data_IF_887267861031
#
_entry.id   IF_887267861031
#
_cell.length_a   1.000
_cell.length_b   1.000
_cell.length_c   1.000
_cell.angle_alpha   90.00
_cell.angle_beta   90.00
_cell.angle_gamma   90.00
#
_symmetry.space_group_name_H-M   'P 1'
#
loop_
_entity.id
_entity.type
_entity.pdbx_description
1 polymer ?
#
# COMPACT_ATOMS: atom_id res chain seq x y z
N UNK A 1 15.82 -0.28 16.28
CA UNK A 1 15.41 1.23 16.92
C UNK A 1 16.53 1.14 17.81
N UNK A 2 16.46 0.45 19.07
CA UNK A 2 17.02 0.53 20.52
C UNK A 2 18.49 0.29 20.28
N UNK A 3 19.10 -0.19 19.20
CA UNK A 3 20.48 0.27 19.17
C UNK A 3 20.88 0.70 17.73
N UNK A 4 20.06 1.43 17.65
CA UNK A 4 20.62 2.72 16.21
C UNK A 4 19.90 3.92 16.70
N UNK A 5 20.64 4.68 15.73
CA UNK A 5 20.82 6.38 16.03
C UNK A 5 19.12 6.88 16.11
N UNK A 6 19.33 7.51 17.16
CA UNK A 6 18.16 8.01 17.73
C UNK A 6 17.26 8.84 16.59
N UNK A 7 17.87 10.04 15.76
CA UNK A 7 17.92 10.21 14.95
C UNK A 7 16.09 10.16 14.03
N UNK A 8 16.02 9.09 13.56
CA UNK A 8 15.22 8.40 12.77
C UNK A 8 13.99 8.02 13.57
N UNK A 9 14.12 7.16 14.95
CA UNK A 9 13.11 7.63 16.22
C UNK A 9 12.38 8.84 16.40
N UNK A 10 13.25 9.83 16.57
CA UNK A 10 12.54 11.15 16.67
C UNK A 10 11.65 11.78 16.04
N UNK A 11 12.22 11.42 14.58
CA UNK A 11 11.15 12.19 13.38
C UNK A 11 10.51 11.40 13.36
N UNK A 12 9.91 9.88 13.64
CA UNK A 12 8.55 9.44 13.39
C UNK A 12 7.95 9.97 14.61
N UNK A 13 8.70 9.98 16.11
CA UNK A 13 7.34 10.36 17.15
C UNK A 13 7.44 11.89 16.56
N UNK A 14 7.84 12.75 16.25
CA UNK A 14 7.23 14.18 16.00
C UNK A 14 6.37 14.00 15.07
N UNK A 15 6.32 13.15 13.54
CA UNK A 15 5.45 13.24 12.76
C UNK A 15 4.05 12.77 13.37
N UNK A 16 4.22 11.51 14.26
CA UNK A 16 3.27 10.92 14.93
C UNK A 16 2.16 12.12 15.71
N UNK A 17 3.18 12.90 16.27
CA UNK A 17 2.41 14.31 17.36
C UNK A 17 2.06 15.03 16.65
N UNK A 18 2.94 15.70 15.08
CA UNK A 18 2.44 16.33 14.70
C UNK A 18 0.96 16.11 13.93
N UNK A 19 1.04 15.03 13.13
CA UNK A 19 -0.34 14.44 12.73
C UNK A 19 -1.43 14.14 13.75
N UNK A 20 -1.53 13.79 14.82
CA UNK A 20 -2.19 14.50 16.11
C UNK A 20 -2.77 15.67 16.45
N UNK A 21 -1.78 16.38 16.09
CA UNK A 21 -2.17 17.99 16.57
C UNK A 21 -2.97 18.77 15.66
N UNK A 22 -2.83 17.76 13.86
CA UNK A 22 -4.00 18.36 13.14
C UNK A 22 -5.40 18.57 13.31
N UNK A 23 -6.26 17.40 13.68
CA UNK A 23 -7.44 16.78 13.37
C UNK A 23 -7.38 16.46 14.76
N UNK A 24 -6.73 16.11 16.09
CA UNK A 24 -6.93 16.14 17.32
C UNK A 24 -7.37 14.77 17.65
N UNK A 25 -8.19 13.96 16.94
CA UNK A 25 -8.84 12.58 17.70
C UNK A 25 -7.11 11.36 17.31
N UNK A 26 -6.97 10.87 16.99
CA UNK A 26 -6.01 10.39 15.99
C UNK A 26 -4.91 10.97 14.77
N UNK A 27 -3.76 9.90 14.79
CA UNK A 27 -2.83 10.48 13.63
C UNK A 27 -3.62 10.50 12.58
N UNK A 28 -4.47 9.36 12.31
CA UNK A 28 -5.05 8.64 10.95
C UNK A 28 -6.15 9.17 10.93
N UNK A 29 -5.73 9.45 9.07
CA UNK A 29 -7.40 10.08 8.40
C UNK A 29 -7.23 8.61 6.98
N UNK A 30 -8.91 8.23 6.86
CA UNK A 30 -9.43 7.35 5.76
C UNK A 30 -10.03 7.97 5.02
N UNK A 31 -9.89 7.51 3.75
CA UNK A 31 -10.79 8.27 2.43
C UNK A 31 -12.21 8.08 2.79
N UNK A 32 -13.38 8.35 2.68
CA UNK A 32 -14.90 8.23 2.13
C UNK A 32 -14.58 7.63 0.92
N UNK A 33 -15.33 6.60 1.50
CA UNK A 33 -15.80 5.35 -0.05
C UNK A 33 -14.45 4.88 0.03
N UNK A 34 -13.59 4.10 0.71
CA UNK A 34 -12.12 3.71 1.14
C UNK A 34 -11.10 4.03 0.05
N UNK A 35 -10.02 2.92 0.36
CA UNK A 35 -8.77 3.70 -0.38
C UNK A 35 -8.40 3.65 -1.77
N UNK A 36 -10.25 3.03 -2.05
CA UNK A 36 -9.89 2.78 -3.90
C UNK A 36 -9.90 4.35 -4.03
N UNK A 37 -10.61 5.32 -3.25
CA UNK A 37 -10.56 6.51 -4.40
C UNK A 37 -9.02 6.85 -4.51
N UNK A 38 -7.68 6.70 -3.86
CA UNK A 38 -6.52 7.18 -3.73
C UNK A 38 -6.61 7.37 -5.33
N UNK A 39 -5.95 5.56 -5.73
CA UNK A 39 -5.42 5.57 -7.15
C UNK A 39 -6.67 6.25 -8.36
N UNK A 40 -7.95 6.16 -8.48
CA UNK A 40 -8.57 7.01 -8.49
C UNK A 40 -8.06 8.12 -9.18
N UNK A 41 -8.12 9.08 -8.36
CA UNK A 41 -7.83 10.76 -7.77
C UNK A 41 -6.30 10.75 -8.81
N UNK A 42 -5.36 10.01 -8.75
CA UNK A 42 -4.15 10.17 -8.95
C UNK A 42 -4.46 9.88 -10.74
N UNK A 43 -5.29 8.85 -11.02
CA UNK A 43 -5.41 8.15 -12.55
C UNK A 43 -6.55 9.81 -13.01
N UNK A 44 -7.19 10.16 -12.42
CA UNK A 44 -8.03 11.39 -12.86
C UNK A 44 -6.52 12.64 -13.19
N UNK A 45 -5.66 13.17 -12.06
CA UNK A 45 -4.91 14.09 -12.37
C UNK A 45 -4.41 13.88 -13.26
N UNK A 46 -3.19 12.58 -13.77
CA UNK A 46 -2.69 12.21 -14.85
C UNK A 46 -3.40 12.47 -16.45
N UNK A 47 -4.61 12.06 -16.39
CA UNK A 47 -5.26 12.18 -17.43
C UNK A 47 -5.68 13.54 -17.42
N UNK A 48 -6.06 14.56 -16.95
CA UNK A 48 -6.15 15.91 -16.92
C UNK A 48 -4.63 16.16 -17.64
N UNK A 49 -3.19 16.10 -17.22
CA UNK A 49 -2.23 16.40 -17.91
C UNK A 49 -1.97 15.50 -18.72
N UNK A 50 -2.95 14.53 -19.67
CA UNK A 50 -2.89 14.37 -21.17
C UNK A 50 -2.05 12.47 -21.05
N UNK A 51 -2.76 12.27 -20.10
CA UNK A 51 -2.29 10.56 -19.86
C UNK A 51 -3.59 9.56 -20.09
N UNK A 52 -3.16 8.78 -20.89
CA UNK A 52 -4.59 7.75 -21.35
C UNK A 52 -4.15 6.34 -20.58
N UNK A 53 -5.48 5.81 -20.17
CA UNK A 53 -5.74 5.01 -19.02
C UNK A 53 -6.43 3.87 -20.02
N UNK A 54 -5.81 2.47 -19.55
CA UNK A 54 -6.43 1.16 -20.42
C UNK A 54 -6.49 0.05 -19.11
N UNK A 55 -8.14 -0.30 -19.37
CA UNK A 55 -8.53 -1.44 -18.27
C UNK A 55 -8.43 -2.34 -19.22
N UNK A 56 -8.43 -3.45 -18.81
CA UNK A 56 -8.79 -4.47 -19.04
C UNK A 56 -8.20 -5.39 -20.74
N UNK A 57 -6.81 -4.63 -20.30
CA UNK A 57 -5.60 -4.81 -21.37
C UNK A 57 -4.39 -5.67 -20.83
N UNK A 58 -4.49 -7.00 -21.36
CA UNK A 58 -3.65 -7.77 -20.62
C UNK A 58 -2.21 -7.37 -21.70
N UNK A 59 -0.74 -7.45 -20.53
CA UNK A 59 0.17 -7.35 -21.55
C UNK A 59 1.12 -8.53 -21.40
N UNK A 60 1.75 -9.02 -22.84
CA UNK A 60 2.45 -10.15 -22.74
C UNK A 60 3.79 -9.89 -22.31
N UNK A 61 4.67 -9.07 -22.65
CA UNK A 61 5.64 -8.59 -21.92
C UNK A 61 5.82 -7.18 -22.33
N UNK A 62 7.67 -7.04 -22.37
CA UNK A 62 8.30 -5.70 -22.73
C UNK A 62 8.88 -6.28 -23.87
N UNK A 63 8.91 -4.95 -24.50
CA UNK A 63 10.19 -5.11 -25.94
C UNK A 63 11.17 -4.22 -25.71
N UNK A 64 12.30 -4.56 -25.72
CA UNK A 64 13.81 -4.13 -25.78
C UNK A 64 14.51 -4.10 -26.85
N UNK A 65 15.39 -2.90 -26.85
CA UNK A 65 16.48 -2.40 -28.29
C UNK A 65 17.54 -3.17 -27.70
N UNK A 66 18.57 -3.09 -29.12
CA UNK A 66 19.69 -3.65 -29.40
C UNK A 66 20.87 -3.17 -28.07
N UNK A 67 20.40 -1.93 -27.01
CA UNK A 67 21.29 -1.28 -26.29
C UNK A 67 20.60 -2.19 -24.56
N UNK A 68 19.89 -3.00 -24.55
CA UNK A 68 19.16 -3.75 -23.68
C UNK A 68 18.14 -3.36 -22.85
N UNK A 69 18.08 -1.85 -23.16
CA UNK A 69 16.69 -1.12 -22.56
C UNK A 69 15.28 -1.34 -23.20
N UNK A 70 14.61 -1.04 -22.29
CA UNK A 70 12.81 -1.03 -22.21
C UNK A 70 12.48 0.32 -23.85
N UNK A 71 12.43 -0.50 -25.10
CA UNK A 71 11.81 0.21 -26.19
C UNK A 71 10.18 0.50 -26.38
N UNK A 72 9.24 -0.43 -25.96
CA UNK A 72 7.83 -1.11 -25.83
C UNK A 72 7.48 -2.16 -24.46
N UNK A 73 5.56 -2.11 -25.11
CA UNK A 73 5.00 -2.69 -23.91
C UNK A 73 4.53 -3.57 -25.07
N UNK A 74 4.38 -4.71 -24.80
CA UNK A 74 3.45 -5.58 -25.98
C UNK A 74 2.27 -6.22 -25.33
N UNK A 75 0.91 -6.10 -26.03
CA UNK A 75 -0.27 -6.54 -25.49
C UNK A 75 -0.68 -8.08 -26.02
N UNK A 76 -1.01 -8.97 -25.20
CA UNK A 76 -1.91 -9.99 -25.63
C UNK A 76 -2.46 -10.00 -27.17
N UNK A 77 -3.05 -9.26 -27.40
CA UNK A 77 -3.77 -8.74 -28.82
C UNK A 77 -2.69 -8.46 -29.58
N UNK A 78 -1.42 -8.42 -29.55
CA UNK A 78 -0.31 -8.31 -30.31
C UNK A 78 0.23 -6.61 -30.66
N UNK A 79 -0.56 -5.96 -30.25
CA UNK A 79 -0.23 -4.49 -30.28
C UNK A 79 1.32 -3.77 -29.53
N UNK A 80 2.09 -2.90 -30.13
CA UNK A 80 2.73 -2.45 -29.31
C UNK A 80 3.02 -0.85 -29.07
N UNK A 81 3.24 -0.37 -28.06
CA UNK A 81 2.79 0.92 -27.14
C UNK A 81 4.43 1.24 -27.38
N UNK A 82 5.17 1.97 -27.77
CA UNK A 82 6.29 2.11 -27.69
C UNK A 82 6.81 3.47 -26.88
N UNK A 83 7.83 2.95 -25.82
CA UNK A 83 8.03 3.61 -24.73
C UNK A 83 8.95 4.08 -24.51
N UNK A 84 10.28 4.82 -23.58
CA UNK A 84 11.57 5.14 -23.11
C UNK A 84 11.64 4.35 -21.82
N UNK A 85 10.89 4.56 -21.07
CA UNK A 85 10.91 3.81 -19.66
C UNK A 85 9.35 3.32 -19.58
N UNK A 86 9.60 2.08 -18.62
CA UNK A 86 8.08 1.15 -18.20
C UNK A 86 8.08 1.56 -16.46
N UNK A 87 6.89 1.78 -15.60
CA UNK A 87 6.28 1.45 -14.56
C UNK A 87 5.88 0.42 -14.36
N UNK A 88 6.06 -0.65 -13.32
CA UNK A 88 5.24 -1.95 -12.89
C UNK A 88 5.45 -1.85 -11.57
N UNK A 89 3.86 -2.90 -11.35
CA UNK A 89 4.49 -3.26 -10.05
C UNK A 89 4.83 -4.63 -10.12
N UNK A 90 5.11 -5.34 -9.48
CA UNK A 90 6.34 -6.82 -9.33
C UNK A 90 5.37 -7.68 -10.03
N UNK A 91 3.80 -7.71 -10.45
CA UNK A 91 2.86 -8.86 -10.92
C UNK A 91 3.16 -8.62 -12.59
N UNK A 92 3.77 -7.83 -13.08
CA UNK A 92 4.19 -7.60 -14.39
C UNK A 92 5.83 -8.44 -15.12
N UNK A 93 6.25 -8.70 -13.71
CA UNK A 93 7.68 -9.44 -14.07
C UNK A 93 8.50 -10.24 -13.26
N UNK A 94 7.18 -10.96 -12.00
CA UNK A 94 7.25 -11.91 -11.14
C UNK A 94 8.45 -13.05 -11.50
N UNK A 95 7.96 -13.37 -12.42
CA UNK A 95 8.61 -14.43 -13.23
C UNK A 95 10.44 -14.37 -13.90
N UNK A 96 10.43 -12.88 -13.27
CA UNK A 96 11.95 -12.59 -13.77
C UNK A 96 12.78 -12.46 -12.41
N UNK A 97 13.60 -13.61 -12.12
CA UNK A 97 14.67 -13.50 -10.67
C UNK A 97 15.59 -11.80 -10.65
N UNK A 98 15.98 -11.40 -12.28
CA UNK A 98 16.62 -10.26 -11.92
C UNK A 98 16.00 -8.67 -11.76
N UNK A 99 14.45 -9.15 -11.99
CA UNK A 99 13.89 -7.85 -11.45
C UNK A 99 13.15 -7.93 -10.24
N UNK A 100 12.79 -9.19 -9.47
CA UNK A 100 11.95 -8.85 -8.56
C UNK A 100 12.67 -9.98 -7.75
N UNK A 101 12.56 -10.06 -6.20
CA UNK A 101 12.79 -11.30 -5.57
C UNK A 101 11.79 -11.06 -4.38
N UNK A 102 11.39 -12.28 -4.01
CA UNK A 102 9.92 -12.35 -2.67
C UNK A 102 11.28 -12.44 -1.12
N UNK A 103 10.26 -11.26 -0.92
CA UNK A 103 10.83 -10.68 0.34
C UNK A 103 10.45 -11.02 1.70
N UNK A 104 9.21 -11.97 1.50
CA UNK A 104 8.44 -12.15 2.53
C UNK A 104 6.83 -12.93 2.14
N UNK A 105 5.84 -13.09 3.03
CA UNK A 105 4.25 -12.97 2.63
C UNK A 105 4.01 -12.18 3.79
N UNK A 106 2.51 -12.05 3.82
CA UNK A 106 1.50 -11.18 4.25
C UNK A 106 0.22 -11.70 4.67
N UNK A 107 -0.19 -12.16 6.32
CA UNK A 107 -1.66 -12.82 6.04
C UNK A 107 -2.10 -11.46 6.31
N UNK A 108 -3.91 -11.30 5.09
CA UNK A 108 -4.60 -10.11 5.02
C UNK A 108 -6.23 -10.87 5.86
N UNK A 109 -6.42 -10.52 6.87
CA UNK A 109 -7.74 -11.10 7.36
C UNK A 109 -8.93 -9.88 7.53
N UNK A 110 -9.86 -10.23 6.45
CA UNK A 110 -11.18 -8.93 6.70
C UNK A 110 -12.29 -9.80 7.29
N UNK A 111 -12.45 -9.22 8.46
CA UNK A 111 -13.65 -9.53 9.26
C UNK A 111 -14.93 -8.69 9.23
N UNK A 112 -15.95 -8.86 8.98
CA UNK A 112 -17.12 -8.34 9.59
C UNK A 112 -18.04 -8.36 10.27
N UNK A 113 -18.40 -7.06 10.84
CA UNK A 113 -18.63 -7.53 12.51
C UNK A 113 -20.21 -6.41 12.04
N UNK A 114 -21.08 -6.68 13.35
CA UNK A 114 -22.31 -6.70 13.79
C UNK A 114 -22.11 -5.60 14.60
N UNK A 115 -21.30 -5.11 15.41
CA UNK A 115 -21.49 -4.21 16.34
C UNK A 115 -19.74 -3.54 16.44
N UNK A 116 -19.10 -2.55 17.21
CA UNK A 116 -17.63 -2.19 17.49
C UNK A 116 -16.98 -2.61 18.08
N UNK A 117 -16.02 -2.57 18.09
CA UNK A 117 -14.71 -3.78 18.27
C UNK A 117 -15.04 -3.65 19.94
N UNK A 118 -15.14 -4.45 21.02
CA UNK A 118 -14.93 -4.48 22.51
C UNK A 118 -14.22 -3.38 23.03
N UNK A 119 -13.91 -2.81 24.20
CA UNK A 119 -13.37 -2.09 24.69
C UNK A 119 -12.53 -0.80 23.99
N UNK A 120 -13.42 0.20 22.80
CA UNK A 120 -13.01 1.00 21.73
C UNK A 120 -13.91 2.15 22.37
N UNK A 121 -14.73 2.36 23.13
CA UNK A 121 -15.50 3.34 23.33
C UNK A 121 -16.76 3.32 22.07
N UNK A 122 -17.14 1.94 21.88
CA UNK A 122 -18.05 2.31 20.46
C UNK A 122 -17.42 2.77 19.00
N UNK A 123 -16.12 2.87 18.96
CA UNK A 123 -15.49 3.62 18.26
C UNK A 123 -15.86 3.16 16.78
N UNK A 124 -16.52 4.22 15.96
CA UNK A 124 -16.59 3.82 14.22
C UNK A 124 -15.50 3.45 13.90
N UNK A 125 -14.02 3.79 13.66
CA UNK A 125 -12.90 3.65 13.57
C UNK A 125 -12.08 3.64 14.35
N UNK A 126 -10.85 2.59 13.72
CA UNK A 126 -9.66 2.61 15.29
C UNK A 126 -8.33 2.11 14.47
N UNK A 127 -7.40 2.31 15.36
CA UNK A 127 -5.99 1.13 15.03
C UNK A 127 -5.63 0.98 16.10
N UNK A 128 -5.55 -0.63 16.10
CA UNK A 128 -5.46 -1.42 17.16
C UNK A 128 -4.09 -1.91 16.59
N UNK A 129 -2.77 -1.95 17.55
CA UNK A 129 -1.38 -2.44 17.39
C UNK A 129 -1.18 -3.19 18.37
N UNK A 130 -0.80 -4.63 18.32
CA UNK A 130 -0.40 -5.64 18.61
C UNK A 130 1.43 -5.87 18.98
N UNK A 131 1.91 -5.06 19.68
CA UNK A 131 3.39 -5.07 19.45
C UNK A 131 4.06 -6.91 19.89
N UNK A 132 5.07 -7.29 18.59
CA UNK A 132 5.33 -8.42 18.62
C UNK A 132 5.83 -9.20 20.02
N UNK A 133 6.42 -7.75 21.00
CA UNK A 133 6.89 -9.24 22.27
C UNK A 133 5.69 -9.83 23.23
N UNK A 134 4.29 -8.85 22.89
CA UNK A 134 3.32 -9.38 23.66
C UNK A 134 2.65 -10.85 23.51
N UNK A 135 2.85 -11.28 22.08
CA UNK A 135 2.34 -12.36 21.73
C UNK A 135 3.59 -13.19 20.77
N UNK A 136 4.70 -12.68 21.42
CA UNK A 136 6.06 -14.04 21.15
C UNK A 136 6.19 -14.02 19.44
N UNK A 137 6.15 -12.94 19.00
CA UNK A 137 6.48 -12.79 17.64
C UNK A 137 7.69 -11.99 17.08
N UNK A 138 8.46 -11.84 16.06
CA UNK A 138 8.90 -10.85 15.33
C UNK A 138 8.57 -9.80 14.65
N UNK A 139 7.32 -9.59 14.46
CA UNK A 139 6.19 -9.08 13.78
C UNK A 139 5.29 -8.48 14.21
N UNK A 140 4.81 -7.27 14.36
CA UNK A 140 3.38 -6.51 14.96
C UNK A 140 2.03 -7.15 14.15
N UNK A 141 1.24 -6.76 14.93
CA UNK A 141 -0.44 -7.32 14.00
C UNK A 141 -0.89 -6.14 14.38
N UNK A 142 -1.59 -5.77 13.23
CA UNK A 142 -2.02 -4.64 13.05
C UNK A 142 -3.48 -4.87 13.00
N UNK A 143 -4.67 -3.84 13.64
CA UNK A 143 -5.83 -4.27 13.14
C UNK A 143 -6.70 -2.74 13.19
N UNK A 144 -7.36 -2.81 11.81
CA UNK A 144 -7.84 -1.44 11.14
C UNK A 144 -9.21 -1.60 11.73
N UNK A 145 -10.61 -1.04 11.99
CA UNK A 145 -11.79 -0.99 11.85
C UNK A 145 -11.94 0.31 10.90
N UNK A 146 -12.89 0.12 10.17
CA UNK A 146 -13.69 1.19 9.30
C UNK A 146 -15.30 0.60 9.54
N UNK A 147 -15.86 1.52 8.76
CA UNK A 147 -17.63 1.38 9.36
C UNK A 147 -18.62 1.69 8.54
N UNK A 148 -19.65 1.67 8.20
CA UNK A 148 -20.05 2.87 6.86
C UNK A 148 -20.09 3.94 7.28
N UNK A 149 -19.93 4.51 8.78
CA UNK A 149 -19.27 6.01 8.70
C UNK A 149 -18.40 6.60 7.80
N UNK A 150 -17.75 5.60 7.05
CA UNK A 150 -16.79 5.96 6.15
C UNK A 150 -17.30 5.19 4.45
N UNK A 151 -18.50 5.04 4.66
CA UNK A 151 -18.90 4.68 3.36
C UNK A 151 -18.66 3.09 2.40
N UNK A 152 -18.22 2.29 3.38
CA UNK A 152 -17.02 1.42 2.94
C UNK A 152 -18.25 0.09 3.72
N UNK A 153 -19.54 0.24 3.93
CA UNK A 153 -20.19 -0.83 4.75
C UNK A 153 -21.59 -0.62 5.09
N UNK A 154 -22.62 -1.07 4.77
CA UNK A 154 -24.02 -0.96 5.30
C UNK A 154 -23.86 -0.40 6.59
N UNK A 155 -25.27 0.28 6.71
CA UNK A 155 -25.40 1.01 7.85
C UNK A 155 -25.71 -0.37 9.57
N UNK A 156 -24.92 -0.24 10.22
CA UNK A 156 -24.02 -0.88 11.54
C UNK A 156 -23.29 -2.26 11.40
N UNK A 157 -22.76 -2.28 9.88
CA UNK A 157 -21.84 -3.38 9.65
C UNK A 157 -20.29 -1.94 10.26
N UNK A 158 -19.33 -2.86 10.25
CA UNK A 158 -17.67 -2.88 10.57
C UNK A 158 -16.94 -4.04 10.10
N UNK A 159 -16.08 -3.34 9.53
CA UNK A 159 -14.93 -4.02 8.43
C UNK A 159 -13.99 -3.94 9.77
N UNK A 160 -13.47 -5.20 9.92
CA UNK A 160 -12.16 -5.14 11.23
C UNK A 160 -10.91 -5.97 10.08
N UNK A 161 -9.50 -5.11 9.19
CA UNK A 161 -9.15 -5.67 8.79
C UNK A 161 -7.68 -6.06 9.36
N UNK A 162 -7.29 -7.33 9.52
CA UNK A 162 -6.63 -7.93 10.13
C UNK A 162 -5.04 -8.05 9.45
N UNK A 163 -3.29 -7.60 9.44
CA UNK A 163 -1.99 -7.71 8.73
C UNK A 163 -1.61 -8.03 9.64
N UNK A 164 -0.53 -9.21 9.68
CA UNK A 164 1.21 -9.39 10.14
C UNK A 164 2.04 -10.08 8.78
N UNK A 165 3.08 -9.60 8.81
CA UNK A 165 4.26 -10.50 7.83
C UNK A 165 3.89 -11.31 8.78
N UNK A 166 3.88 -13.08 7.72
CA UNK A 166 4.17 -14.45 7.79
C UNK A 166 5.01 -15.13 8.70
N UNK A 167 5.09 -15.66 9.94
CA UNK A 167 6.29 -16.07 10.02
C UNK A 167 6.26 -17.54 10.25
N UNK A 168 5.18 -18.53 10.27
CA UNK A 168 4.91 -19.88 10.41
C UNK A 168 4.19 -20.64 9.46
N UNK A 169 4.20 -22.30 9.23
CA UNK A 169 3.34 -22.41 8.39
C UNK A 169 1.93 -22.29 8.56
N UNK A 170 1.59 -22.07 9.70
CA UNK A 170 0.16 -21.82 9.99
C UNK A 170 -0.37 -20.22 9.88
N UNK A 171 -0.12 -19.45 9.23
CA UNK A 171 -0.20 -17.65 8.67
C UNK A 171 -1.69 -17.35 9.88
N UNK A 172 -3.08 -18.33 9.76
CA UNK A 172 -4.08 -18.17 10.66
C UNK A 172 -4.19 -18.07 12.22
N UNK A 173 -3.55 -18.96 12.07
CA UNK A 173 -2.66 -19.28 13.62
C UNK A 173 -2.10 -17.76 14.35
N UNK A 174 -1.68 -17.70 13.86
CA UNK A 174 -0.45 -15.82 14.10
C UNK A 174 -1.43 -14.92 14.38
N UNK A 175 -2.38 -14.96 13.38
CA UNK A 175 -3.46 -13.83 13.84
C UNK A 175 -4.44 -13.80 15.08
N UNK A 176 -4.34 -15.13 15.40
CA UNK A 176 -5.92 -15.79 16.75
C UNK A 176 -5.80 -14.54 17.69
N UNK A 177 -4.43 -13.54 17.96
CA UNK A 177 -4.91 -12.52 19.24
C UNK A 177 -5.71 -11.23 19.22
N UNK A 178 -5.30 -11.46 17.52
CA UNK A 178 -6.37 -10.10 17.01
C UNK A 178 -7.88 -10.31 17.13
N UNK A 179 -8.21 -11.63 16.32
CA UNK A 179 -9.47 -12.21 16.19
C UNK A 179 -10.20 -12.18 17.61
N UNK A 180 -9.67 -12.80 18.46
CA UNK A 180 -9.80 -12.79 19.79
C UNK A 180 -10.29 -11.06 20.28
N UNK A 181 -9.52 -10.07 19.72
CA UNK A 181 -10.11 -8.87 20.36
C UNK A 181 -11.74 -8.18 19.71
N UNK A 182 -11.87 -9.31 18.59
CA UNK A 182 -12.95 -8.34 17.60
C UNK A 182 -14.66 -8.49 17.92
N UNK A 183 -14.45 -9.18 18.91
CA UNK A 183 -15.48 -10.26 19.86
C UNK A 183 -16.47 -10.95 18.44
N UNK A 184 -17.71 -10.98 18.14
CA UNK A 184 -18.46 -11.78 17.44
C UNK A 184 -18.28 -11.52 15.80
N UNK A 185 -17.83 -12.03 15.18
CA UNK A 185 -17.27 -12.34 13.86
C UNK A 185 -18.76 -12.62 12.90
N UNK A 186 -19.09 -11.65 11.54
CA UNK A 186 -20.16 -12.71 11.14
C UNK A 186 -19.93 -13.06 9.73
N UNK A 187 -18.69 -13.11 9.36
CA UNK A 187 -17.92 -13.17 8.29
C UNK A 187 -16.65 -13.22 8.31
N UNK A 188 -15.59 -13.66 7.85
CA UNK A 188 -14.18 -13.70 7.69
C UNK A 188 -13.58 -14.50 6.40
N UNK A 189 -12.85 -13.51 5.56
CA UNK A 189 -11.94 -13.57 4.70
C UNK A 189 -10.43 -13.42 4.81
N UNK A 190 -9.46 -14.81 4.04
CA UNK A 190 -8.20 -14.79 4.73
C UNK A 190 -7.70 -14.83 3.25
N UNK A 191 -6.46 -14.40 3.43
CA UNK A 191 -5.48 -14.10 2.03
C UNK A 191 -4.40 -14.02 2.47
N UNK A 192 -3.58 -14.68 1.94
CA UNK A 192 -1.92 -14.77 2.20
C UNK A 192 -1.16 -14.26 0.81
N UNK A 193 -0.60 -13.16 1.01
CA UNK A 193 0.34 -13.37 -0.15
C UNK A 193 1.69 -13.14 -0.22
N UNK A 194 2.34 -12.98 -1.17
CA UNK A 194 3.95 -12.56 -1.29
C UNK A 194 3.86 -11.62 -1.31
N UNK A 195 5.14 -10.62 -0.76
CA UNK A 195 5.64 -9.61 -0.82
C UNK A 195 7.16 -9.54 -1.68
N UNK A 196 7.00 -8.98 -2.90
CA UNK A 196 8.39 -8.49 -3.53
C UNK A 196 8.88 -7.20 -3.78
N UNK A 197 9.92 -7.24 -3.94
CA UNK A 197 10.70 -6.06 -3.68
C UNK A 197 12.15 -6.30 -4.77
N UNK A 198 12.15 -4.80 -5.59
CA UNK A 198 12.67 -4.57 -6.79
C UNK A 198 14.52 -5.12 -6.36
N UNK A 199 15.11 -5.92 -7.09
CA UNK A 199 16.38 -6.45 -6.92
C UNK A 199 17.05 -5.03 -7.55
N UNK A 200 16.76 -4.29 -8.75
CA UNK A 200 17.47 -2.99 -9.37
C UNK A 200 16.90 -2.06 -9.10
N UNK A 201 17.81 -0.75 -9.30
CA UNK A 201 17.06 0.50 -9.31
C UNK A 201 16.38 0.97 -10.50
N UNK A 202 16.53 -0.12 -11.88
CA UNK A 202 15.59 0.05 -13.15
C UNK A 202 16.78 0.95 -14.10
N UNK A 203 17.76 1.52 -13.93
CA UNK A 203 18.75 2.57 -14.91
C UNK A 203 19.21 1.55 -15.94
N UNK A 204 19.40 0.31 -15.69
CA UNK A 204 20.20 -0.08 -16.82
C UNK A 204 19.23 -0.41 -18.03
N UNK A 205 18.09 -0.83 -17.39
CA UNK A 205 16.92 -1.31 -18.86
C UNK A 205 15.40 -0.18 -19.12
N UNK A 206 15.62 0.74 -18.55
CA UNK A 206 14.67 1.46 -17.89
C UNK A 206 13.18 0.99 -17.50
N UNK A 207 12.99 0.13 -16.62
CA UNK A 207 11.92 -0.47 -16.20
C UNK A 207 12.39 -0.45 -14.48
N UNK A 208 11.49 0.40 -13.73
CA UNK A 208 11.22 0.40 -12.76
C UNK A 208 10.17 -0.13 -12.00
N UNK A 209 10.20 -0.96 -10.51
CA UNK A 209 9.34 -1.86 -10.79
C UNK A 209 8.84 -1.67 -8.98
N UNK A 210 7.98 -0.95 -8.39
CA UNK A 210 7.59 -1.14 -7.49
C UNK A 210 7.66 -2.22 -6.44
N UNK A 211 7.59 -1.70 -5.11
CA UNK A 211 7.75 -3.00 -4.16
C UNK A 211 6.18 -3.49 -4.35
N UNK A 212 6.05 -4.69 -3.39
CA UNK A 212 4.40 -5.20 -2.69
C UNK A 212 4.09 -4.28 -1.59
N UNK A 213 2.70 -3.79 -1.39
CA UNK A 213 2.29 -3.50 0.29
C UNK A 213 2.74 -4.45 1.30
N UNK A 214 3.22 -3.90 2.11
CA UNK A 214 4.21 -4.33 3.32
C UNK A 214 2.57 -4.78 4.24
N UNK A 215 2.96 -5.20 5.43
CA UNK A 215 2.34 -5.50 6.59
C UNK A 215 1.10 -4.01 7.45
N UNK A 216 2.06 -3.14 7.47
CA UNK A 216 1.47 -2.28 7.87
C UNK A 216 0.49 -1.24 7.62
N UNK A 217 -0.29 -0.88 8.88
CA UNK A 217 -1.71 -0.36 8.32
C UNK A 217 -1.57 1.47 7.44
N UNK A 218 -0.66 2.19 7.75
CA UNK A 218 -0.17 3.53 7.16
C UNK A 218 0.65 3.23 5.80
N UNK A 219 0.57 4.40 4.94
CA UNK A 219 1.09 4.41 3.23
C UNK A 219 2.59 4.98 3.69
N UNK A 220 3.47 5.11 4.59
CA UNK A 220 4.66 5.71 4.88
C UNK A 220 5.63 4.77 3.91
N UNK A 221 6.28 3.77 3.70
CA UNK A 221 6.63 2.55 3.08
C UNK A 221 6.64 3.22 1.48
N UNK A 222 5.01 3.28 1.54
CA UNK A 222 4.60 2.90 -0.01
C UNK A 222 4.61 4.34 -0.68
N UNK A 223 4.54 5.57 0.32
CA UNK A 223 5.04 6.92 -0.42
C UNK A 223 6.77 6.57 -0.23
N UNK A 224 7.77 6.56 0.47
CA UNK A 224 9.36 6.15 0.38
C UNK A 224 9.39 5.94 -1.08
N UNK A 225 8.58 4.26 -1.31
CA UNK A 225 8.71 3.55 -2.63
C UNK A 225 8.40 4.89 -3.89
N UNK A 226 7.40 5.37 -3.84
CA UNK A 226 7.10 6.16 -5.23
C UNK A 226 8.38 6.97 -5.04
N UNK A 227 8.58 7.75 -3.85
CA UNK A 227 9.65 8.88 -4.31
C UNK A 227 11.01 8.28 -4.59
N UNK A 228 11.53 7.00 -4.09
CA UNK A 228 12.94 6.30 -4.85
C UNK A 228 12.36 5.80 -5.91
N UNK A 229 11.13 5.60 -6.53
CA UNK A 229 10.95 5.58 -7.73
C UNK A 229 11.49 6.46 -8.92
N UNK A 230 10.47 8.14 -8.18
CA UNK A 230 10.90 8.75 -9.35
C UNK A 230 12.63 9.08 -9.48
N UNK A 231 12.96 9.04 -8.22
CA UNK A 231 14.15 9.62 -8.28
C UNK A 231 14.88 8.93 -9.24
N UNK A 232 14.92 7.72 -9.56
CA UNK A 232 14.98 6.39 -10.39
C UNK A 232 15.06 7.10 -11.44
N UNK A 233 14.11 7.53 -11.99
CA UNK A 233 13.55 7.58 -13.50
C UNK A 233 13.96 9.14 -13.70
N UNK A 234 14.01 10.26 -13.01
CA UNK A 234 14.41 11.40 -13.35
C UNK A 234 15.91 11.70 -12.66
N UNK A 235 16.10 11.14 -11.98
CA UNK A 235 17.34 11.35 -11.68
C UNK A 235 17.60 12.81 -10.25
N UNK A 236 16.91 13.22 -9.71
CA UNK A 236 16.20 14.58 -9.57
C UNK A 236 15.33 13.88 -7.79
N UNK A 237 15.25 14.58 -7.01
CA UNK A 237 14.11 14.40 -5.90
C UNK A 237 12.76 14.86 -6.30
N UNK A 238 11.57 14.56 -5.90
CA UNK A 238 10.17 15.37 -5.98
C UNK A 238 9.98 16.50 -5.71
N UNK A 239 10.02 17.28 -6.56
CA UNK A 239 9.73 18.91 -5.00
C UNK A 239 8.32 18.93 -5.39
N UNK A 240 8.01 18.56 -3.58
CA UNK A 240 6.76 18.72 -3.30
C UNK A 240 6.05 20.15 -2.68
N UNK A 241 7.02 21.16 -3.15
CA UNK A 241 6.51 22.20 -2.96
C UNK A 241 5.51 23.25 -4.30
N UNK A 242 5.54 22.52 -4.92
CA UNK A 242 4.99 22.71 -6.42
C UNK A 242 3.22 22.85 -5.92
N UNK A 243 2.52 23.77 -6.28
CA UNK A 243 1.03 23.55 -6.04
C UNK A 243 0.48 23.31 -7.36
N UNK A 244 -0.31 22.37 -7.14
CA UNK A 244 -1.62 21.79 -8.27
C UNK A 244 -2.04 23.43 -8.45
N UNK A 245 -2.19 24.05 -10.07
CA UNK A 245 -2.68 24.71 -9.98
C UNK A 245 -4.38 25.44 -9.73
N UNK A 246 -4.75 26.46 -9.40
CA UNK A 246 -5.86 26.12 -9.03
C UNK A 246 -7.01 25.54 -9.59
N UNK A 247 -7.04 25.93 -11.21
CA UNK A 247 -7.54 25.25 -12.36
C UNK A 247 -7.92 23.77 -12.17
N UNK A 248 -6.77 23.23 -11.65
CA UNK A 248 -6.96 21.58 -12.21
C UNK A 248 -7.87 21.51 -10.43
N UNK A 249 -8.06 22.28 -9.56
CA UNK A 249 -8.61 22.25 -8.58
C UNK A 249 -10.39 22.33 -8.60
N UNK A 250 -10.42 23.01 -9.31
CA UNK A 250 -12.17 23.96 -9.83
C UNK A 250 -13.24 23.30 -10.44
N UNK A 251 -13.16 21.93 -10.80
CA UNK A 251 -14.38 20.53 -11.21
C UNK A 251 -14.92 20.01 -10.28
N UNK A 252 -15.40 20.59 -8.72
CA UNK A 252 -16.41 20.16 -8.24
C UNK A 252 -17.81 20.36 -8.39
#
# INVERSE_FOLDING_TARGET
>A
YLHQPMGQTMEKIKLYMYSISRYGKSPFIYPLYGLGGLPEGFSRLCAINGGTYMLNKPIDGFVYGEDGKVCGVKSTDGEVARCKMVVCDPSYVNYDPKKVRKSGQVIRCICILGSPIPNTSNASSCQIIIPQRQVNRTNDIYVMLVSSAHGVALKGKYIAIISTTVETADPLKEISPALELLGPIEQQFVQVSDVYEAVTDGKEDNVFVSESFDATSHFESATEDVLKIWKNMTGEDLDLSVKAEPEDLQEM
#
